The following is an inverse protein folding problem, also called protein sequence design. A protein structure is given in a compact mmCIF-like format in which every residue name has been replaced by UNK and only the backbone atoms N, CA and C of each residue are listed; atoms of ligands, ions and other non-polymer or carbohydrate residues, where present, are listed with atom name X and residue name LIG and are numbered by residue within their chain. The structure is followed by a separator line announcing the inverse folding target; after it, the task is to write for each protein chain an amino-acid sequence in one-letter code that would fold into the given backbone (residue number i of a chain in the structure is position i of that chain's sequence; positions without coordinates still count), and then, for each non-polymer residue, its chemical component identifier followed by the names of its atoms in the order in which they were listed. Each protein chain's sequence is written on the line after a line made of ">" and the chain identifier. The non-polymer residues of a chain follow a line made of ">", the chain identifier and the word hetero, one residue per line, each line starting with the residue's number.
data_IF_883403580577
#
_entry.id   IF_883403580577
#
_cell.length_a   1.000
_cell.length_b   1.000
_cell.length_c   1.000
_cell.angle_alpha   90.00
_cell.angle_beta   90.00
_cell.angle_gamma   90.00
#
_symmetry.space_group_name_H-M   'P 1'
#
loop_
_entity.id
_entity.type
_entity.pdbx_description
1 polymer ?
#
# COMPACT_ATOMS: atom_id res chain seq x y z
N UNK A 1 29.30 62.03 -6.49
CA UNK A 1 28.61 61.40 -7.50
C UNK A 1 28.38 59.75 -6.84
N UNK A 2 26.56 59.80 -6.41
CA UNK A 2 26.23 58.26 -6.34
C UNK A 2 24.76 58.17 -7.30
N UNK A 3 25.34 57.04 -7.89
CA UNK A 3 24.55 56.42 -8.71
C UNK A 3 23.24 55.96 -8.76
N UNK A 4 21.84 56.11 -9.11
CA UNK A 4 20.69 55.63 -8.51
C UNK A 4 20.84 54.20 -8.96
N UNK A 5 20.72 53.38 -7.73
CA UNK A 5 20.03 52.13 -7.76
C UNK A 5 18.47 51.72 -7.86
N UNK A 6 17.71 52.57 -8.59
CA UNK A 6 15.87 52.75 -8.26
C UNK A 6 15.67 52.43 -9.38
N UNK A 7 16.14 51.32 -10.19
CA UNK A 7 15.18 50.38 -10.75
C UNK A 7 15.70 48.88 -11.00
N UNK A 8 15.10 48.54 -10.30
CA UNK A 8 14.52 47.21 -9.81
C UNK A 8 12.87 47.00 -9.29
N UNK A 9 11.77 47.41 -9.98
CA UNK A 9 10.59 47.61 -10.42
C UNK A 9 9.80 46.16 -11.18
N UNK A 10 9.39 45.78 -9.78
CA UNK A 10 8.45 44.16 -10.05
C UNK A 10 8.42 43.64 -11.60
N UNK A 11 8.86 43.05 -11.86
CA UNK A 11 8.87 41.41 -12.60
C UNK A 11 7.83 40.92 -11.99
N UNK A 12 6.33 41.18 -12.24
CA UNK A 12 5.47 40.22 -12.50
C UNK A 12 5.38 38.93 -13.11
N UNK A 13 5.25 37.40 -12.43
CA UNK A 13 5.68 36.68 -13.07
C UNK A 13 4.28 36.69 -14.12
N UNK A 14 4.29 36.87 -15.68
CA UNK A 14 3.47 36.45 -16.08
C UNK A 14 3.10 34.95 -16.59
N UNK A 15 1.87 34.87 -16.07
CA UNK A 15 1.43 33.18 -17.12
C UNK A 15 1.38 33.19 -18.12
N UNK A 16 2.38 32.44 -18.95
CA UNK A 16 2.66 32.46 -19.97
C UNK A 16 1.30 31.49 -20.15
N UNK A 17 0.05 31.20 -20.71
CA UNK A 17 -0.70 30.43 -21.32
C UNK A 17 0.15 29.28 -22.39
N UNK A 18 0.36 28.06 -21.30
CA UNK A 18 0.75 27.59 -22.29
C UNK A 18 -0.01 26.29 -22.75
N UNK A 19 -0.28 26.93 -24.65
CA UNK A 19 -1.59 26.26 -25.31
C UNK A 19 -1.10 24.85 -26.06
N UNK A 20 -0.79 23.94 -24.77
CA UNK A 20 0.18 22.60 -25.04
C UNK A 20 0.03 21.50 -24.28
N UNK A 21 -0.15 20.36 -24.42
CA UNK A 21 0.07 19.47 -23.07
C UNK A 21 1.14 19.45 -22.35
N UNK A 22 0.77 19.31 -21.05
CA UNK A 22 1.45 19.48 -19.97
C UNK A 22 2.30 18.51 -19.61
N UNK A 23 1.80 17.80 -19.82
CA UNK A 23 2.30 16.16 -18.76
C UNK A 23 1.90 15.26 -19.78
N UNK A 24 3.15 13.90 -20.10
CA UNK A 24 3.09 12.75 -21.13
C UNK A 24 3.04 11.72 -20.44
N UNK A 25 1.85 10.84 -20.91
CA UNK A 25 1.89 9.52 -20.18
C UNK A 25 2.70 8.76 -21.41
N UNK A 26 3.30 7.73 -20.43
CA UNK A 26 4.44 6.58 -21.30
C UNK A 26 4.60 5.81 -20.31
N UNK A 27 5.34 4.20 -20.42
CA UNK A 27 5.16 3.28 -19.55
C UNK A 27 7.21 2.98 -19.55
N UNK A 28 7.16 2.20 -18.45
CA UNK A 28 8.79 2.37 -18.34
C UNK A 28 9.78 1.12 -19.21
N UNK A 29 8.90 0.55 -19.51
CA UNK A 29 9.52 -0.53 -20.58
C UNK A 29 9.14 0.21 -21.92
N UNK A 30 8.34 1.21 -22.53
CA UNK A 30 7.97 1.14 -23.46
C UNK A 30 6.72 1.09 -23.86
N UNK A 31 6.41 -0.18 -23.04
CA UNK A 31 5.08 -0.86 -23.85
C UNK A 31 4.02 -1.13 -22.47
N UNK A 32 2.88 -0.81 -22.85
CA UNK A 32 1.81 -0.37 -21.61
C UNK A 32 1.57 -1.83 -20.44
N UNK A 33 1.68 -0.88 -19.51
CA UNK A 33 1.49 -1.84 -18.32
C UNK A 33 1.23 -0.95 -17.15
N UNK A 34 2.15 -2.00 -15.87
CA UNK A 34 1.53 -1.45 -14.55
C UNK A 34 3.23 -0.74 -14.42
N UNK A 35 3.55 0.56 -13.66
CA UNK A 35 2.36 1.68 -13.36
C UNK A 35 2.75 2.51 -15.15
N UNK A 36 1.78 3.46 -15.25
CA UNK A 36 1.91 3.99 -16.04
C UNK A 36 2.90 5.96 -15.74
N UNK A 37 3.47 5.97 -16.26
CA UNK A 37 4.65 6.80 -16.12
C UNK A 37 3.80 8.56 -16.53
N UNK A 38 3.80 9.37 -15.94
CA UNK A 38 3.17 10.73 -16.29
C UNK A 38 4.69 11.49 -15.98
N UNK A 39 4.96 12.12 -16.73
CA UNK A 39 6.12 13.24 -16.87
C UNK A 39 5.62 14.92 -17.20
N UNK A 40 6.70 15.80 -16.75
CA UNK A 40 6.13 17.24 -16.49
C UNK A 40 6.84 17.11 -18.22
N UNK A 41 6.34 17.80 -19.48
CA UNK A 41 6.83 18.53 -20.45
C UNK A 41 7.58 19.48 -20.51
N UNK A 42 7.26 20.33 -19.45
CA UNK A 42 8.36 21.98 -19.04
C UNK A 42 8.63 22.18 -17.83
N UNK A 43 9.32 22.34 -17.28
CA UNK A 43 10.16 22.76 -16.46
C UNK A 43 8.99 23.93 -15.46
N UNK A 44 8.46 24.01 -14.23
CA UNK A 44 7.64 24.79 -13.41
C UNK A 44 5.96 24.34 -13.65
N UNK A 45 5.75 22.88 -13.89
CA UNK A 45 4.41 22.08 -13.86
C UNK A 45 4.33 21.88 -12.63
N UNK A 46 3.08 22.55 -11.76
CA UNK A 46 3.18 21.99 -10.50
C UNK A 46 2.00 20.80 -10.19
N UNK A 47 2.63 19.62 -10.25
CA UNK A 47 2.04 18.58 -9.83
C UNK A 47 0.81 18.27 -9.50
N UNK A 48 0.62 19.45 -7.75
CA UNK A 48 -1.01 19.61 -7.70
C UNK A 48 -1.97 20.39 -7.98
N UNK A 49 -1.57 21.25 -8.61
CA UNK A 49 -2.30 22.08 -9.56
C UNK A 49 -2.89 21.52 -11.08
N UNK A 50 -1.76 20.83 -11.42
CA UNK A 50 -2.07 20.23 -12.57
C UNK A 50 -3.08 19.38 -12.13
N UNK A 51 -2.99 18.20 -11.32
CA UNK A 51 -4.01 16.89 -10.80
C UNK A 51 -5.38 17.86 -10.61
N UNK A 52 -5.51 19.09 -10.09
CA UNK A 52 -6.86 19.22 -9.61
C UNK A 52 -7.47 19.70 -10.81
N UNK A 53 -6.95 19.64 -11.80
CA UNK A 53 -7.69 19.99 -13.24
C UNK A 53 -7.68 18.94 -14.38
N UNK A 54 -7.05 17.75 -13.74
CA UNK A 54 -6.98 16.63 -14.76
C UNK A 54 -7.28 15.33 -14.14
N UNK A 55 -7.82 15.32 -12.80
CA UNK A 55 -8.48 14.38 -11.99
C UNK A 55 -8.83 12.98 -13.22
N UNK A 56 -9.90 13.51 -13.79
CA UNK A 56 -11.06 12.27 -14.43
C UNK A 56 -9.86 11.61 -15.33
N UNK A 57 -8.90 12.48 -15.92
CA UNK A 57 -7.72 11.85 -16.78
C UNK A 57 -6.83 10.67 -16.31
N UNK A 58 -6.66 11.43 -14.77
CA UNK A 58 -5.78 10.32 -14.37
C UNK A 58 -6.41 9.26 -13.33
N UNK A 59 -7.89 9.36 -13.37
CA UNK A 59 -8.81 8.21 -12.98
C UNK A 59 -8.72 7.27 -13.86
N UNK A 60 -9.09 7.76 -15.30
CA UNK A 60 -9.51 6.67 -16.27
C UNK A 60 -7.61 5.99 -16.44
N UNK A 61 -6.21 6.38 -15.88
CA UNK A 61 -5.06 6.08 -16.01
C UNK A 61 -4.92 4.87 -15.41
N UNK A 62 -5.68 5.00 -13.59
CA UNK A 62 -5.43 4.46 -12.72
C UNK A 62 -6.27 3.04 -12.68
N UNK A 63 -7.41 3.69 -13.19
CA UNK A 63 -8.71 2.34 -13.54
C UNK A 63 -8.30 1.25 -14.40
N UNK A 64 -7.34 1.87 -15.44
CA UNK A 64 -6.72 0.97 -16.82
C UNK A 64 -5.89 0.27 -16.50
N UNK A 65 -4.48 1.11 -15.88
CA UNK A 65 -3.33 0.47 -15.69
C UNK A 65 -3.31 0.10 -13.91
N UNK A 66 -4.00 0.39 -13.28
CA UNK A 66 -3.95 0.02 -12.05
C UNK A 66 -3.22 1.15 -10.43
N UNK A 67 -2.44 1.73 -11.87
CA UNK A 67 -1.11 2.32 -11.07
C UNK A 67 -0.23 3.90 -11.80
N UNK A 68 -0.33 4.71 -11.49
CA UNK A 68 -0.15 6.02 -12.03
C UNK A 68 1.58 6.82 -11.15
N UNK A 69 2.81 6.37 -11.92
CA UNK A 69 3.83 6.89 -11.87
C UNK A 69 3.90 8.68 -12.10
N UNK A 70 4.10 9.73 -11.32
CA UNK A 70 4.48 10.48 -11.53
C UNK A 70 5.46 11.09 -11.40
N UNK A 71 6.99 11.69 -12.07
CA UNK A 71 8.28 11.85 -12.34
C UNK A 71 8.49 12.31 -13.15
N UNK A 72 9.50 13.39 -12.40
CA UNK A 72 10.08 14.69 -12.86
C UNK A 72 9.63 16.17 -11.97
N UNK A 73 8.10 15.84 -11.08
CA UNK A 73 7.69 17.08 -10.54
C UNK A 73 8.82 17.17 -9.53
N UNK A 74 8.36 18.53 -8.89
CA UNK A 74 9.27 18.89 -7.48
C UNK A 74 8.54 18.63 -6.54
N UNK A 75 7.83 17.25 -6.48
CA UNK A 75 7.18 16.97 -4.95
C UNK A 75 8.40 16.70 -3.77
N UNK A 76 9.19 17.59 -3.19
CA UNK A 76 10.32 17.44 -2.38
C UNK A 76 10.23 17.61 -0.86
N UNK A 77 9.10 18.05 -0.72
CA UNK A 77 8.81 18.11 0.50
C UNK A 77 7.42 17.30 0.49
N UNK A 78 7.13 17.00 2.62
CA UNK A 78 6.24 16.93 2.69
C UNK A 78 4.73 17.72 2.58
N UNK A 79 5.08 18.54 2.70
CA UNK A 79 3.43 19.73 2.14
C UNK A 79 3.23 19.55 0.68
N UNK A 80 4.26 19.85 0.24
CA UNK A 80 3.84 19.61 -1.59
C UNK A 80 3.01 17.71 -1.84
N UNK A 81 4.27 16.82 -0.93
CA UNK A 81 2.99 15.38 -1.25
C UNK A 81 2.01 15.47 -0.80
N UNK A 82 1.39 16.72 0.60
CA UNK A 82 -0.06 16.72 0.92
C UNK A 82 -1.01 17.14 0.06
N UNK A 83 -0.09 18.55 -0.71
CA UNK A 83 -1.02 18.75 -1.58
C UNK A 83 -1.79 18.22 -2.96
N UNK A 84 -0.52 17.41 -3.51
CA UNK A 84 -0.86 16.33 -4.57
C UNK A 84 -2.22 15.46 -3.86
N UNK A 85 -1.62 14.84 -2.57
CA UNK A 85 -2.60 13.70 -2.47
C UNK A 85 -4.42 14.22 -2.44
N UNK A 86 -4.19 15.65 -1.51
CA UNK A 86 -5.37 16.56 -1.76
C UNK A 86 -5.80 16.86 -2.96
N UNK A 87 -5.31 16.76 -4.07
CA UNK A 87 -5.93 17.07 -4.99
C UNK A 87 -6.09 15.97 -6.54
N UNK A 88 -5.37 14.96 -5.87
CA UNK A 88 -5.65 13.73 -6.28
C UNK A 88 -6.60 12.79 -5.45
N UNK A 89 -7.09 13.09 -4.30
CA UNK A 89 -7.66 12.18 -4.16
C UNK A 89 -9.12 12.52 -3.29
N UNK A 90 -10.06 11.95 -2.77
CA UNK A 90 -11.01 12.19 -2.00
C UNK A 90 -10.91 12.03 -0.41
N UNK A 91 -11.60 12.44 0.75
CA UNK A 91 -11.54 11.91 1.73
C UNK A 91 -10.12 11.40 2.56
N UNK A 92 -9.29 12.16 2.95
CA UNK A 92 -7.92 11.27 3.89
C UNK A 92 -8.50 10.71 5.08
N UNK A 93 -7.72 9.51 4.73
CA UNK A 93 -7.97 8.34 6.14
C UNK A 93 -7.18 8.41 6.86
N UNK A 94 -7.78 8.26 8.68
CA UNK A 94 -6.90 7.76 9.54
C UNK A 94 -6.12 6.31 9.38
N UNK A 95 -5.01 6.15 9.94
CA UNK A 95 -4.50 4.52 10.22
C UNK A 95 -5.37 3.73 11.15
N UNK A 96 -5.97 2.44 11.10
CA UNK A 96 -7.01 1.99 12.01
C UNK A 96 -6.62 0.41 11.65
N UNK A 97 -6.86 0.04 12.97
CA UNK A 97 -6.34 -1.78 13.05
C UNK A 97 -5.41 -2.03 12.12
N UNK A 98 -3.89 -1.03 13.33
CA UNK A 98 -2.63 -1.12 12.44
C UNK A 98 -2.30 -2.68 12.34
N UNK A 99 -1.56 -2.93 11.20
CA UNK A 99 -1.13 -4.17 11.41
C UNK A 99 0.80 -4.47 11.48
N UNK A 100 1.38 -2.72 11.61
CA UNK A 100 2.17 -2.57 11.32
C UNK A 100 2.53 -1.17 12.43
N UNK A 101 3.95 -0.89 13.26
CA UNK A 101 4.09 0.59 13.44
C UNK A 101 4.49 1.48 12.41
N UNK A 102 3.54 2.99 12.51
CA UNK A 102 4.21 3.51 11.47
C UNK A 102 4.30 5.19 11.97
N UNK A 103 5.32 5.87 11.84
CA UNK A 103 5.55 7.48 12.43
C UNK A 103 4.15 8.26 11.68
N UNK A 104 3.72 9.00 11.94
CA UNK A 104 2.93 10.33 11.56
C UNK A 104 3.78 11.23 11.70
N UNK A 105 4.22 11.77 10.12
CA UNK A 105 4.94 12.89 10.03
C UNK A 105 3.83 13.98 10.30
N UNK A 106 2.55 14.25 9.52
CA UNK A 106 1.75 15.26 9.66
C UNK A 106 0.42 14.49 9.24
N UNK A 107 -0.56 15.64 9.48
CA UNK A 107 -1.95 14.89 9.21
C UNK A 107 -2.38 13.75 8.33
N UNK A 108 -2.58 12.47 8.35
CA UNK A 108 -2.55 11.82 7.78
C UNK A 108 -1.78 11.32 6.66
N UNK A 109 -0.33 11.77 6.62
CA UNK A 109 0.33 11.13 6.70
C UNK A 109 1.36 11.11 7.21
N UNK A 110 1.68 9.70 6.54
CA UNK A 110 2.63 8.32 7.68
C UNK A 110 3.81 8.12 6.93
N UNK A 111 5.22 7.46 8.18
CA UNK A 111 6.29 6.93 7.03
C UNK A 111 5.69 5.61 6.73
N UNK A 112 6.09 4.78 5.89
CA UNK A 112 6.05 3.68 5.29
C UNK A 112 6.32 2.92 6.40
N UNK A 113 5.91 1.94 6.15
CA UNK A 113 5.92 0.57 7.60
C UNK A 113 7.58 0.76 8.12
N UNK A 114 7.53 0.78 9.51
CA UNK A 114 8.47 0.56 10.17
C UNK A 114 9.16 -0.68 10.60
N UNK A 115 9.49 -1.42 9.44
CA UNK A 115 10.36 -2.99 9.09
C UNK A 115 12.05 -3.01 9.20
N UNK A 116 12.24 -3.54 9.52
CA UNK A 116 13.88 -3.77 9.44
C UNK A 116 14.36 -3.34 7.87
N UNK A 117 15.13 -2.28 7.76
CA UNK A 117 16.39 -2.27 6.87
C UNK A 117 16.24 -3.34 5.79
N UNK A 118 16.95 -4.60 6.49
CA UNK A 118 17.83 -5.51 5.67
C UNK A 118 16.80 -6.37 5.16
N UNK A 119 14.84 -6.53 5.93
CA UNK A 119 14.00 -7.21 5.43
C UNK A 119 13.52 -6.71 4.25
N UNK A 120 12.31 -7.50 3.49
CA UNK A 120 11.69 -7.60 2.85
C UNK A 120 10.12 -7.49 3.17
N UNK A 121 9.30 -6.32 2.67
CA UNK A 121 8.03 -6.59 3.24
C UNK A 121 7.28 -7.31 1.67
N UNK A 122 6.80 -8.66 1.97
CA UNK A 122 6.19 -8.95 0.82
C UNK A 122 4.45 -8.23 0.44
N UNK A 123 4.41 -9.30 -1.38
CA UNK A 123 2.90 -8.33 -1.82
C UNK A 123 2.11 -8.29 -1.05
N UNK A 124 1.32 -7.32 -0.97
CA UNK A 124 0.01 -7.59 0.09
C UNK A 124 -0.60 -5.91 -0.75
N UNK A 125 -2.18 -5.81 -0.46
CA UNK A 125 -3.15 -4.48 -0.61
C UNK A 125 -3.35 -4.29 0.66
N UNK A 126 -3.50 -2.94 1.16
CA UNK A 126 -3.40 -2.42 2.48
C UNK A 126 -4.96 -2.73 3.04
N UNK A 127 -4.47 -3.01 4.17
CA UNK A 127 -5.64 -3.20 4.65
C UNK A 127 -7.37 -4.12 4.28
N UNK A 128 -6.44 -4.95 3.58
CA UNK A 128 -7.10 -5.98 2.67
C UNK A 128 -8.00 -7.46 3.64
N UNK A 129 -7.29 -7.44 5.00
CA UNK A 129 -7.74 -8.17 6.32
C UNK A 129 -8.98 -7.66 6.77
N UNK A 130 -9.06 -6.05 6.69
CA UNK A 130 -10.29 -5.48 7.05
C UNK A 130 -11.83 -5.67 6.68
N UNK A 131 -12.72 -5.46 7.07
CA UNK A 131 -14.22 -4.87 6.23
C UNK A 131 -14.31 -3.93 5.82
N UNK A 132 -13.30 -3.02 5.83
CA UNK A 132 -13.02 -1.56 5.08
C UNK A 132 -11.53 -1.29 4.69
N UNK A 133 -11.33 -0.72 3.58
CA UNK A 133 -9.96 -0.39 3.18
C UNK A 133 -9.88 0.92 1.97
N UNK A 134 -8.54 1.35 2.18
CA UNK A 134 -8.68 2.59 1.44
C UNK A 134 -8.93 2.12 -0.48
N UNK A 135 -9.30 2.85 -0.90
CA UNK A 135 -9.39 3.16 -2.44
C UNK A 135 -8.30 3.25 -3.46
N UNK A 136 -7.14 4.35 -2.39
CA UNK A 136 -6.15 4.67 -3.05
C UNK A 136 -5.15 4.90 -2.18
N UNK A 137 -3.84 4.56 -2.75
CA UNK A 137 -2.40 4.85 -1.93
C UNK A 137 -1.68 5.42 -2.69
N UNK A 138 -0.94 6.26 -2.00
CA UNK A 138 0.02 7.52 -2.37
C UNK A 138 1.03 7.18 -2.01
N UNK A 139 2.48 6.91 -2.67
CA UNK A 139 3.54 6.72 -1.87
C UNK A 139 4.72 8.17 -2.97
N UNK A 140 5.36 8.48 -1.55
CA UNK A 140 6.34 10.22 -2.15
C UNK A 140 7.26 9.84 -1.48
N UNK A 141 8.32 9.91 -2.84
CA UNK A 141 9.85 9.62 -2.54
C UNK A 141 10.66 11.08 -2.08
N UNK A 142 10.75 11.22 -0.74
CA UNK A 142 11.37 12.28 -0.08
C UNK A 142 12.96 11.76 -0.46
N UNK A 143 13.74 11.07 0.46
CA UNK A 143 14.52 10.16 -0.58
C UNK A 143 15.14 9.04 -0.42
N UNK A 144 15.14 8.56 -1.86
CA UNK A 144 15.68 7.49 -2.08
C UNK A 144 16.86 6.89 -1.58
N UNK A 145 16.75 5.09 -0.85
CA UNK A 145 17.72 5.03 -0.13
C UNK A 145 19.04 4.76 -1.39
N UNK A 146 20.41 4.25 -0.41
CA UNK A 146 21.44 4.28 -1.46
C UNK A 146 21.61 2.86 -2.31
N UNK A 147 20.81 1.39 -1.61
CA UNK A 147 20.57 0.55 -2.55
C UNK A 147 19.78 0.05 -2.30
N UNK A 148 18.77 -0.32 -3.20
CA UNK A 148 17.40 -1.23 -2.84
C UNK A 148 16.15 -0.41 -2.40
N UNK A 149 15.43 -0.39 -1.90
CA UNK A 149 14.14 0.22 -0.85
C UNK A 149 13.16 0.03 -2.31
N UNK A 150 12.92 0.10 -3.15
CA UNK A 150 12.05 0.27 -4.53
C UNK A 150 10.71 -0.46 -3.46
N UNK A 151 9.71 -0.09 -4.19
CA UNK A 151 8.47 -0.29 -3.72
C UNK A 151 7.59 -1.09 -4.97
N UNK A 152 8.34 -2.37 -5.41
CA UNK A 152 7.47 -3.40 -6.33
C UNK A 152 6.13 -3.28 -5.84
N UNK A 153 5.35 -3.11 -7.24
CA UNK A 153 3.98 -3.47 -7.56
C UNK A 153 3.57 -4.72 -8.38
N UNK A 154 2.37 -5.05 -8.56
CA UNK A 154 1.79 -6.05 -8.94
C UNK A 154 0.11 -5.73 -9.13
N UNK A 155 0.48 -5.95 -10.71
CA UNK A 155 -1.42 -6.55 -11.01
C UNK A 155 -2.45 -7.11 -10.40
N UNK A 156 -3.30 -7.03 -9.54
CA UNK A 156 -4.47 -8.09 -8.49
C UNK A 156 -4.95 -8.63 -9.73
N UNK A 157 -5.49 -8.38 -11.09
CA UNK A 157 -5.69 -9.12 -11.86
C UNK A 157 -5.01 -10.01 -12.80
N UNK A 158 -3.53 -9.58 -13.18
CA UNK A 158 -2.48 -10.44 -13.61
C UNK A 158 -2.43 -12.00 -12.79
N UNK A 159 -1.76 -11.24 -10.94
CA UNK A 159 -1.77 -12.29 -10.58
C UNK A 159 -2.96 -13.27 -10.03
N UNK A 160 -4.38 -12.79 -10.23
CA UNK A 160 -5.17 -13.66 -10.11
C UNK A 160 -5.29 -14.94 -11.46
N UNK A 161 -4.79 -14.59 -12.64
CA UNK A 161 -5.06 -14.84 -13.98
C UNK A 161 -4.12 -15.66 -14.08
N UNK A 162 -3.62 -15.93 -13.31
CA UNK A 162 -2.36 -16.79 -13.26
C UNK A 162 -2.30 -17.78 -12.36
N UNK A 163 -3.09 -17.80 -11.26
CA UNK A 163 -3.25 -18.77 -10.68
C UNK A 163 -3.73 -20.13 -11.06
N UNK A 164 -3.22 -21.62 -10.44
CA UNK A 164 -3.75 -22.83 -11.31
C UNK A 164 -5.28 -22.68 -10.85
N UNK A 165 -6.29 -23.16 -11.75
CA UNK A 165 -7.96 -23.37 -11.61
C UNK A 165 -8.10 -24.13 -10.19
N UNK A 166 -7.23 -25.03 -9.89
CA UNK A 166 -7.45 -25.33 -8.39
C UNK A 166 -6.93 -24.54 -7.58
N UNK A 167 -5.98 -23.92 -7.27
CA UNK A 167 -6.03 -22.62 -5.89
C UNK A 167 -6.72 -21.98 -6.18
N UNK A 168 -6.95 -21.45 -7.44
CA UNK A 168 -8.02 -20.12 -7.69
C UNK A 168 -9.43 -20.72 -7.38
N UNK A 169 -9.92 -21.99 -7.42
CA UNK A 169 -11.32 -22.33 -7.16
C UNK A 169 -11.08 -22.81 -5.17
N UNK A 170 -10.26 -22.85 -4.78
CA UNK A 170 -10.40 -23.03 -3.21
C UNK A 170 -10.36 -21.90 -2.64
N UNK A 171 -10.04 -20.71 -3.16
CA UNK A 171 -10.07 -19.36 -2.48
C UNK A 171 -11.33 -18.78 -2.96
N UNK A 172 -12.05 -18.93 -3.78
CA UNK A 172 -13.38 -18.55 -4.20
C UNK A 172 -13.97 -19.11 -3.71
N UNK A 173 -14.07 -20.37 -3.16
CA UNK A 173 -15.16 -21.29 -2.28
C UNK A 173 -15.26 -20.99 -0.49
N UNK A 174 -13.47 -20.75 -0.36
CA UNK A 174 -13.52 -20.98 0.94
C UNK A 174 -12.54 -18.94 1.26
N UNK A 175 -12.76 -18.39 0.64
CA UNK A 175 -11.99 -17.07 1.07
C UNK A 175 -10.92 -17.16 2.08
N UNK A 176 -10.14 -16.68 3.04
CA UNK A 176 -9.07 -16.51 3.82
C UNK A 176 -9.66 -16.08 5.34
N UNK A 177 -9.28 -17.10 6.24
CA UNK A 177 -9.00 -16.37 7.41
C UNK A 177 -7.66 -15.75 7.84
N UNK A 178 -7.83 -14.87 8.54
CA UNK A 178 -7.12 -13.94 9.61
C UNK A 178 -6.93 -14.53 10.67
N UNK A 179 -5.65 -14.75 11.56
CA UNK A 179 -5.28 -15.20 12.79
C UNK A 179 -4.40 -13.87 13.57
N UNK A 180 -4.77 -13.55 14.35
CA UNK A 180 -3.72 -12.52 15.28
C UNK A 180 -4.29 -12.74 16.52
N UNK A 181 -2.93 -13.29 16.99
CA UNK A 181 -2.41 -13.23 18.93
C UNK A 181 -2.06 -11.53 19.22
N UNK A 182 -1.98 -10.83 19.68
CA UNK A 182 -1.77 -9.45 20.63
C UNK A 182 -1.57 -9.76 21.80
N UNK A 183 -0.45 -9.48 22.14
CA UNK A 183 0.12 -8.77 23.73
C UNK A 183 0.72 -10.48 23.81
N UNK A 184 1.11 -11.11 22.94
CA UNK A 184 2.17 -12.28 23.15
C UNK A 184 3.20 -12.03 23.07
N UNK A 185 3.92 -10.50 23.76
CA UNK A 185 5.57 -10.22 23.31
C UNK A 185 6.11 -10.87 22.19
N UNK A 186 5.37 -11.56 21.27
CA UNK A 186 5.62 -11.46 19.74
C UNK A 186 4.72 -10.31 19.20
N UNK A 187 5.31 -9.69 17.85
CA UNK A 187 4.03 -8.57 17.78
C UNK A 187 3.69 -7.65 18.08
N UNK A 188 2.15 -6.47 17.86
CA UNK A 188 1.93 -5.79 18.56
C UNK A 188 1.14 -5.82 19.82
N UNK A 189 0.62 -5.11 20.80
CA UNK A 189 -0.57 -5.42 21.90
C UNK A 189 -1.66 -4.83 21.10
N UNK A 190 -2.60 -5.02 21.87
CA UNK A 190 -3.94 -5.13 21.42
C UNK A 190 -4.60 -3.39 21.33
N UNK A 191 -3.84 -2.98 22.33
CA UNK A 191 -3.92 -1.27 23.12
C UNK A 191 -3.49 -0.56 21.46
N UNK A 192 -2.44 -0.86 21.00
CA UNK A 192 -1.58 -0.34 19.96
C UNK A 192 -2.41 -0.81 18.45
N UNK A 193 -2.81 -1.64 18.50
CA UNK A 193 -3.65 -1.99 17.42
C UNK A 193 -4.66 -1.04 17.06
N UNK A 194 -5.90 -1.55 18.00
CA UNK A 194 -6.86 -0.95 18.55
C UNK A 194 -7.19 0.42 19.26
N UNK A 195 -6.30 1.21 19.46
CA UNK A 195 -5.67 2.42 20.11
C UNK A 195 -6.61 2.80 21.36
N UNK A 196 -6.88 1.98 22.03
CA UNK A 196 -7.44 2.26 23.47
C UNK A 196 -7.29 0.98 24.54
N UNK A 197 -7.45 1.76 24.95
CA UNK A 197 -7.28 0.49 26.62
C UNK A 197 -8.65 0.34 27.56
N UNK A 198 -9.52 -0.20 26.58
CA UNK A 198 -10.94 -0.42 27.01
C UNK A 198 -11.50 -1.62 26.15
N UNK A 199 -11.36 -3.17 26.86
CA UNK A 199 -11.41 -4.07 26.27
C UNK A 199 -13.12 -4.22 25.78
N UNK A 200 -13.50 -3.26 26.31
CA UNK A 200 -15.37 -3.38 25.66
C UNK A 200 -15.77 -2.91 24.62
N UNK A 201 -14.61 -1.58 24.15
CA UNK A 201 -14.99 -0.76 22.57
C UNK A 201 -14.24 -2.23 21.86
N UNK A 202 -13.11 -2.93 21.79
CA UNK A 202 -12.28 -3.82 21.37
C UNK A 202 -13.68 -5.26 20.80
N UNK A 203 -14.11 -5.27 21.97
CA UNK A 203 -15.05 -6.29 21.78
C UNK A 203 -16.23 -5.69 20.74
N UNK A 204 -16.89 -4.29 20.81
CA UNK A 204 -18.33 -3.70 20.47
C UNK A 204 -17.13 -4.01 18.78
N UNK A 205 -15.75 -3.15 18.44
CA UNK A 205 -15.47 -2.99 17.21
C UNK A 205 -15.28 -4.56 16.22
N UNK A 206 -14.68 -5.10 17.63
CA UNK A 206 -15.00 -6.68 16.75
C UNK A 206 -16.29 -7.53 16.37
N UNK A 207 -17.33 -7.25 16.68
CA UNK A 207 -18.75 -7.28 16.69
C UNK A 207 -19.01 -6.95 15.35
N UNK A 208 -18.90 -5.47 15.24
CA UNK A 208 -19.03 -4.21 14.48
C UNK A 208 -18.48 -4.22 12.94
N UNK A 209 -17.46 -5.30 13.05
CA UNK A 209 -16.35 -5.58 11.70
C UNK A 209 -16.25 -7.12 11.59
N UNK A 210 -17.23 -7.87 12.21
CA UNK A 210 -17.55 -9.35 11.95
C UNK A 210 -16.13 -10.16 12.02
N UNK A 211 -15.35 -9.83 13.32
CA UNK A 211 -14.47 -10.38 13.95
C UNK A 211 -14.66 -11.07 15.44
N UNK A 212 -14.62 -12.20 15.36
CA UNK A 212 -14.19 -13.00 16.38
C UNK A 212 -13.50 -12.80 17.36
N UNK A 213 -13.65 -13.15 18.99
CA UNK A 213 -12.06 -12.58 19.60
C UNK A 213 -12.17 -13.52 20.67
N UNK A 214 -11.01 -13.81 21.17
CA UNK A 214 -11.21 -14.42 22.84
C UNK A 214 -9.65 -13.62 23.66
N UNK A 215 -10.08 -13.79 24.63
CA UNK A 215 -9.51 -13.13 25.91
C UNK A 215 -8.35 -13.90 26.63
N UNK A 216 -6.95 -14.04 26.84
CA UNK A 216 -6.06 -15.39 27.24
C UNK A 216 -5.56 -13.81 28.33
N UNK A 217 -6.18 -14.21 29.47
CA UNK A 217 -5.22 -12.78 30.67
C UNK A 217 -5.31 -11.76 29.88
N UNK A 218 -3.66 -10.88 29.57
CA UNK A 218 -3.59 -9.63 28.35
C UNK A 218 -3.44 -9.88 27.41
N UNK A 219 -3.68 -11.12 27.04
CA UNK A 219 -3.70 -11.18 25.28
C UNK A 219 -4.85 -11.52 25.13
N UNK A 220 -4.78 -11.12 23.59
CA UNK A 220 -6.35 -11.16 22.36
C UNK A 220 -6.39 -11.91 21.25
N UNK A 221 -6.83 -12.63 20.87
CA UNK A 221 -6.64 -13.50 19.52
C UNK A 221 -8.12 -13.04 19.43
N UNK A 222 -7.43 -12.46 17.63
CA UNK A 222 -9.06 -12.58 16.97
C UNK A 222 -8.83 -13.42 15.92
N UNK A 223 -9.54 -13.60 15.30
CA UNK A 223 -10.52 -13.77 13.90
C UNK A 223 -10.95 -13.39 13.16
N UNK A 224 -11.22 -13.38 11.35
CA UNK A 224 -11.79 -12.89 10.47
C UNK A 224 -11.68 -13.59 8.98
N UNK A 225 -13.06 -14.08 8.46
CA UNK A 225 -13.04 -14.32 7.34
C UNK A 225 -13.28 -13.83 6.17
N UNK A 226 -12.55 -13.49 5.00
CA UNK A 226 -13.02 -12.05 4.09
C UNK A 226 -12.71 -13.22 2.80
N UNK A 227 -13.43 -12.78 1.61
CA UNK A 227 -13.45 -13.14 0.33
C UNK A 227 -11.34 -13.03 -0.38
N UNK A 228 -10.89 -13.49 -0.72
CA UNK A 228 -9.93 -13.78 -1.44
C UNK A 228 -9.86 -13.26 -2.59
N UNK A 229 -10.96 -13.19 -2.97
CA UNK A 229 -11.11 -12.43 -4.55
C UNK A 229 -12.42 -11.52 -4.46
N UNK A 230 -12.18 -10.62 -4.83
CA UNK A 230 -13.09 -9.70 -5.21
C UNK A 230 -13.49 -8.94 -6.41
N UNK A 231 -14.93 -8.60 -6.42
CA UNK A 231 -15.48 -7.55 -7.63
C UNK A 231 -14.45 -6.69 -7.30
N UNK A 232 -14.10 -5.56 -8.19
CA UNK A 232 -14.04 -4.11 -8.06
C UNK A 232 -14.94 -3.48 -8.70
N UNK A 233 -15.10 -2.17 -7.66
CA UNK A 233 -16.42 -1.51 -7.78
C UNK A 233 -16.76 -0.82 -9.08
N UNK A 234 -15.81 -0.14 -9.33
CA UNK A 234 -15.80 0.88 -10.53
C UNK A 234 -15.71 0.04 -11.86
N UNK A 235 -14.60 -0.88 -12.31
CA UNK A 235 -14.02 -1.80 -13.47
C UNK A 235 -15.06 -2.91 -13.54
N UNK A 236 -15.27 -3.60 -12.78
CA UNK A 236 -16.07 -4.77 -12.33
C UNK A 236 -15.37 -5.92 -12.96
N UNK A 237 -14.09 -6.01 -12.72
CA UNK A 237 -13.07 -7.31 -12.65
C UNK A 237 -13.29 -7.76 -11.64
N UNK A 238 -12.72 -8.80 -11.66
CA UNK A 238 -12.53 -10.13 -10.20
C UNK A 238 -10.82 -9.72 -10.01
N UNK A 239 -10.59 -9.22 -8.87
CA UNK A 239 -8.85 -9.11 -8.46
C UNK A 239 -8.83 -10.22 -7.07
N UNK A 240 -7.38 -10.22 -7.01
CA UNK A 240 -6.84 -10.92 -6.03
C UNK A 240 -6.65 -10.15 -4.93
N UNK A 241 -7.42 -9.73 -4.29
CA UNK A 241 -6.99 -8.59 -3.25
C UNK A 241 -7.43 -9.62 -1.75
N UNK A 242 -6.31 -9.59 -1.21
CA UNK A 242 -6.53 -10.24 -0.23
C UNK A 242 -4.84 -9.85 0.59
N UNK A 243 -4.83 -10.62 2.10
CA UNK A 243 -3.60 -10.39 2.57
C UNK A 243 -3.14 -12.05 2.87
N UNK A 244 -3.69 -12.76 2.27
CA UNK A 244 -3.32 -14.54 2.50
C UNK A 244 -2.24 -14.96 2.34
N UNK A 245 -1.32 -14.53 1.38
CA UNK A 245 0.50 -14.57 1.64
C UNK A 245 1.04 -14.32 2.41
N UNK A 246 1.07 -12.40 2.57
CA UNK A 246 1.82 -11.71 3.42
C UNK A 246 2.26 -11.99 4.95
N UNK A 247 1.11 -12.56 5.61
CA UNK A 247 0.86 -12.71 6.87
C UNK A 247 1.59 -14.63 6.82
N UNK A 248 1.27 -14.99 5.96
CA UNK A 248 1.28 -16.70 5.75
C UNK A 248 2.57 -17.02 6.63
N UNK A 249 2.47 -18.47 7.63
CA UNK A 249 4.16 -18.92 7.97
C UNK A 249 4.81 -19.26 6.51
N UNK A 250 4.41 -19.64 6.10
CA UNK A 250 4.90 -20.34 4.68
C UNK A 250 5.39 -19.60 3.75
N UNK A 251 5.30 -18.33 3.88
CA UNK A 251 5.92 -16.89 3.01
C UNK A 251 6.69 -16.81 3.84
N UNK A 252 7.33 -16.98 4.81
CA UNK A 252 9.02 -16.86 5.27
C UNK A 252 9.58 -17.88 4.96
N UNK A 253 11.04 -17.38 5.47
CA UNK A 253 12.19 -18.44 4.74
C UNK A 253 12.07 -19.42 5.94
N UNK A 254 12.46 -20.88 5.76
CA UNK A 254 12.37 -22.18 6.09
C UNK A 254 12.92 -21.63 7.58
N UNK A 255 14.67 -21.64 7.68
CA UNK A 255 14.70 -21.42 8.30
C UNK A 255 14.32 -20.16 9.63
N UNK A 256 13.96 -19.16 9.43
CA UNK A 256 12.75 -18.38 10.58
C UNK A 256 11.88 -19.18 10.73
N UNK A 257 11.18 -20.14 10.45
CA UNK A 257 9.94 -20.67 10.26
C UNK A 257 10.49 -21.99 11.62
N UNK A 258 11.43 -22.26 11.06
CA UNK A 258 12.00 -23.28 12.57
C UNK A 258 12.54 -22.36 13.36
N UNK A 259 12.69 -21.65 13.60
CA UNK A 259 13.20 -20.90 15.01
C UNK A 259 11.89 -20.37 15.53
N UNK A 260 10.92 -19.76 14.67
CA UNK A 260 9.39 -19.31 15.42
C UNK A 260 9.01 -20.88 16.12
N UNK A 261 9.24 -21.96 15.24
CA UNK A 261 8.42 -23.08 16.13
C UNK A 261 9.15 -22.98 17.09
N UNK A 262 10.62 -23.56 17.08
CA UNK A 262 10.97 -23.76 18.59
C UNK A 262 10.81 -22.47 19.30
N UNK A 263 10.61 -21.15 19.08
CA UNK A 263 11.09 -20.05 20.33
C UNK A 263 9.36 -19.59 20.58
N UNK A 264 8.50 -20.18 20.12
CA UNK A 264 6.96 -20.01 20.52
C UNK A 264 6.01 -21.10 20.05
N UNK A 265 4.53 -21.33 20.98
CA UNK A 265 3.58 -21.94 21.25
C UNK A 265 2.63 -21.39 19.42
N UNK A 266 2.96 -22.65 18.48
CA UNK A 266 2.16 -21.99 17.36
C UNK A 266 0.65 -21.63 17.17
N UNK A 267 0.16 -21.50 18.53
CA UNK A 267 -1.14 -20.67 18.69
C UNK A 267 -0.72 -18.96 19.86
N UNK A 268 0.43 -18.68 19.64
CA UNK A 268 0.93 -17.57 19.88
C UNK A 268 1.24 -16.92 18.73
N UNK A 269 1.45 -17.53 17.37
CA UNK A 269 1.98 -16.73 16.42
C UNK A 269 1.43 -15.40 16.21
N UNK A 270 2.02 -14.10 16.11
CA UNK A 270 1.59 -12.80 15.96
C UNK A 270 0.18 -13.12 14.74
N UNK A 271 0.88 -13.16 13.65
CA UNK A 271 -0.39 -13.31 12.56
C UNK A 271 -0.29 -14.78 12.04
N UNK A 272 -0.80 -15.32 11.70
CA UNK A 272 -1.26 -16.51 10.39
C UNK A 272 -2.42 -16.34 9.39
N UNK A 273 -2.27 -16.88 8.32
CA UNK A 273 -3.40 -17.38 7.71
C UNK A 273 -3.81 -18.35 7.14
N UNK A 274 -4.92 -19.07 6.92
CA UNK A 274 -6.09 -20.32 6.73
C UNK A 274 -6.99 -20.04 5.61
N UNK A 275 -7.41 -21.30 4.57
CA UNK A 275 -8.45 -21.35 4.31
C UNK A 275 -9.59 -20.60 5.16
N UNK A 276 -10.59 -19.73 4.89
CA UNK A 276 -11.84 -19.33 5.39
C UNK A 276 -12.37 -20.30 6.68
N UNK A 277 -12.39 -21.35 6.05
CA UNK A 277 -12.97 -22.80 6.84
C UNK A 277 -11.44 -22.97 8.52
N UNK A 278 -10.99 -22.39 8.21
CA UNK A 278 -9.63 -22.53 9.18
C UNK A 278 -8.74 -23.81 8.74
N UNK A 279 -9.00 -23.95 7.88
CA UNK A 279 -7.71 -25.64 7.07
C UNK A 279 -6.58 -24.49 6.77
N UNK A 280 -5.32 -25.04 7.15
CA UNK A 280 -3.90 -24.62 6.94
C UNK A 280 -3.86 -24.45 4.97
N UNK A 281 -3.75 -23.45 4.71
CA UNK A 281 -2.75 -23.27 3.01
C UNK A 281 -1.81 -24.00 2.76
N UNK A 282 -1.78 -24.63 1.95
CA UNK A 282 -0.61 -25.81 1.70
C UNK A 282 0.55 -25.17 1.30
N UNK A 283 1.47 -25.52 1.64
CA UNK A 283 2.65 -24.53 1.27
C UNK A 283 2.77 -24.88 0.05
N UNK A 284 2.67 -25.88 -0.80
CA UNK A 284 2.98 -25.58 -2.45
C UNK A 284 1.92 -24.38 -2.89
N UNK A 285 1.20 -24.12 -2.38
CA UNK A 285 -0.31 -22.64 -2.52
C UNK A 285 0.47 -21.86 -2.60
N UNK A 286 1.39 -21.70 -1.56
CA UNK A 286 1.79 -20.43 -1.00
C UNK A 286 3.37 -19.83 -2.02
N UNK A 287 3.98 -21.27 -2.11
CA UNK A 287 5.46 -21.22 -3.54
C UNK A 287 4.33 -20.93 -4.54
N UNK A 288 3.33 -21.34 -5.24
CA UNK A 288 2.90 -20.93 -6.55
C UNK A 288 2.63 -19.26 -6.26
N UNK A 289 1.90 -18.71 -5.39
CA UNK A 289 1.37 -17.05 -5.19
C UNK A 289 2.88 -16.21 -4.97
N UNK A 290 3.99 -16.94 -4.40
CA UNK A 290 5.17 -16.48 -4.27
C UNK A 290 5.41 -15.93 -5.95
N UNK A 291 5.98 -17.33 -6.18
CA UNK A 291 6.64 -17.43 -7.88
C UNK A 291 5.62 -16.64 -9.10
N UNK A 292 4.36 -16.67 -8.85
CA UNK A 292 3.60 -15.66 -9.60
C UNK A 292 3.89 -14.07 -9.46
N UNK A 293 3.90 -13.56 -8.03
CA UNK A 293 4.54 -12.54 -7.61
C UNK A 293 5.78 -11.88 -7.88
N UNK A 294 6.49 -13.01 -7.77
CA UNK A 294 8.11 -12.69 -8.26
C UNK A 294 8.04 -12.47 -10.40
N UNK A 295 6.80 -13.45 -10.71
CA UNK A 295 7.03 -13.15 -12.02
C UNK A 295 6.28 -12.22 -12.78
N UNK A 296 5.08 -11.48 -11.74
CA UNK A 296 4.20 -10.22 -12.62
C UNK A 296 4.66 -9.12 -11.45
N UNK A 297 5.70 -8.86 -10.73
CA UNK A 297 5.95 -7.93 -9.33
C UNK A 297 7.05 -6.51 -10.77
N UNK A 298 6.71 -5.82 -10.87
CA UNK A 298 7.14 -4.02 -11.58
C UNK A 298 7.72 -3.46 -10.54
N UNK A 299 9.48 -3.32 -10.54
CA UNK A 299 10.32 -2.78 -9.94
C UNK A 299 11.03 -2.04 -10.45
N UNK A 300 10.97 -0.52 -9.94
CA UNK A 300 11.54 0.43 -10.59
C UNK A 300 12.02 1.08 -9.45
N UNK A 301 13.85 1.67 -9.86
CA UNK A 301 14.01 2.50 -8.74
C UNK A 301 13.36 4.25 -8.29
N UNK A 302 13.47 4.26 -7.53
CA UNK A 302 13.21 5.83 -6.54
C UNK A 302 13.70 6.55 -7.10
N UNK A 303 13.12 7.71 -7.40
CA UNK A 303 13.58 9.18 -7.32
C UNK A 303 13.49 10.00 -6.38
N UNK A 304 14.05 11.15 -6.11
CA UNK A 304 13.69 12.32 -5.28
C UNK A 304 12.49 13.30 -6.30
N UNK A 305 10.99 13.03 -5.51
CA UNK A 305 9.96 13.96 -6.23
C UNK A 305 9.04 13.09 -6.86
N UNK A 306 9.36 11.60 -6.91
CA UNK A 306 8.43 10.86 -7.72
C UNK A 306 7.33 11.04 -6.70
N UNK A 307 6.05 10.86 -7.28
CA UNK A 307 4.73 10.44 -7.08
C UNK A 307 4.45 9.06 -7.24
N UNK A 308 3.95 7.60 -6.65
CA UNK A 308 3.44 6.78 -7.32
C UNK A 308 1.95 6.70 -6.54
N UNK A 309 0.72 6.87 -7.29
CA UNK A 309 -0.69 6.44 -7.21
C UNK A 309 -1.29 5.40 -7.47
N UNK A 310 -1.61 4.49 -6.72
CA UNK A 310 -2.29 3.28 -7.07
C UNK A 310 -3.27 3.28 -6.61
N UNK A 311 -4.30 2.40 -7.35
CA UNK A 311 -5.48 1.94 -7.04
C UNK A 311 -5.64 0.17 -6.10
N UNK A 312 -5.60 0.30 -4.59
CA UNK A 312 -5.47 -0.32 -3.67
C UNK A 312 -5.91 -1.89 -4.04
N UNK A 313 -7.18 -2.00 -4.65
CA UNK A 313 -7.87 -3.43 -5.11
C UNK A 313 -7.31 -3.67 -6.29
N UNK A 314 -6.91 -2.80 -7.43
CA UNK A 314 -5.92 -3.12 -8.50
C UNK A 314 -4.59 -3.31 -8.36
N UNK A 315 -3.73 -3.03 -7.25
CA UNK A 315 -2.56 -3.14 -7.31
C UNK A 315 -1.72 -3.66 -5.83
N UNK A 316 -1.28 -4.54 -5.82
CA UNK A 316 -0.64 -4.93 -4.40
C UNK A 316 0.67 -4.65 -4.71
N UNK A 317 1.26 -4.14 -3.35
CA UNK A 317 2.69 -3.47 -3.16
C UNK A 317 3.45 -4.42 -1.94
N UNK A 318 4.97 -4.10 -2.26
CA UNK A 318 5.82 -4.48 -1.46
C UNK A 318 6.76 -3.64 -1.05
N UNK A 319 7.90 -4.31 0.18
CA UNK A 319 9.04 -2.92 -0.18
C UNK A 319 10.76 -4.15 -0.58
N UNK A 320 11.24 -3.31 -1.27
CA UNK A 320 12.69 -4.45 -1.04
C UNK A 320 13.19 -4.00 0.43
N UNK A 321 14.21 -4.94 0.74
CA UNK A 321 15.08 -4.55 1.35
C UNK A 321 16.20 -3.75 0.78
N UNK A 322 16.93 -2.78 1.93
CA UNK A 322 17.76 -1.29 1.39
C UNK A 322 18.76 -1.16 2.65
N UNK A 323 19.54 -0.49 2.15
CA UNK A 323 20.64 0.21 2.87
C UNK A 323 20.95 2.00 2.54
N UNK A 324 21.32 2.10 3.91
CA UNK A 324 21.00 3.46 4.09
C UNK A 324 19.84 4.56 4.19
N UNK A 325 20.24 5.85 4.59
CA UNK A 325 19.17 6.75 4.77
C UNK A 325 17.64 6.58 3.13
N UNK A 326 16.63 6.05 3.87
CA UNK A 326 15.49 5.96 2.92
C UNK A 326 14.01 6.83 3.78
N UNK A 327 13.83 7.85 2.88
CA UNK A 327 12.08 8.27 3.30
C UNK A 327 11.13 8.77 2.32
N UNK A 328 9.97 7.54 2.26
CA UNK A 328 8.92 7.10 1.43
C UNK A 328 7.89 7.85 2.72
N UNK A 329 6.88 8.53 2.32
CA UNK A 329 5.93 9.03 2.56
C UNK A 329 4.76 8.01 1.78
N UNK A 330 3.73 7.99 2.67
CA UNK A 330 2.48 7.28 2.63
C UNK A 330 1.15 7.71 3.19
N UNK A 331 -0.23 8.09 2.14
CA UNK A 331 -0.72 8.45 2.64
C UNK A 331 -2.48 7.86 1.74
N UNK A 332 -3.39 7.78 2.36
CA UNK A 332 -4.54 6.90 2.09
C UNK A 332 -5.94 7.95 2.09
N UNK A 333 -6.78 7.83 0.82
CA UNK A 333 -8.12 7.90 0.50
C UNK A 333 -8.83 7.14 0.15
N UNK A 334 -10.16 7.59 0.51
CA UNK A 334 -11.49 7.57 0.26
C UNK A 334 -11.46 5.67 0.46
N UNK A 335 -12.85 5.66 1.74
CA UNK A 335 -13.10 4.20 2.58
C UNK A 335 -14.25 3.78 1.48
N UNK A 336 -13.36 2.43 1.36
CA UNK A 336 -14.73 1.84 0.44
C UNK A 336 -15.19 0.10 1.48
N UNK A 337 -15.94 -0.30 2.01
CA UNK A 337 -16.64 -1.20 2.37
C UNK A 337 -16.97 -2.36 1.34
N UNK A 338 -17.12 -3.47 2.28
CA UNK A 338 -17.30 -5.10 1.05
C UNK A 338 -17.15 -6.07 2.08
#
# INVERSE_FOLDING_TARGET
>A
MKASLSKLRSIKPQAIPVAGELVRFSFLAGEPGLPVVATPLHEGVVLGEWLARHQELVDDQLLKHGGVLFRGFEVNTSQAFHQVVHAAGGQLLDYVERSSPRSQVTDKVYTSTDHPADQRILFHNELAYSGRWPRALFFGCMQPAAVGGETPIADSREVLRRLSPDTRRRFEERGVMYERYLGGGLGLHWRDVFQTEDRSRVEHYCADNGLTFEWEGECLRTRSVRPAIRTHPRTGEQVWFNHGYFFNLHSIPAELRASLHTAVNPRELPFNTYYGDGSEIEPETIREIAGIYDAVGVTFPWRRGDVLYIDNMLTAHSRNSFQGERTILVSMSDLLAG
#
